data_IF_229635085526
#
_entry.id   IF_229635085526
#
_cell.length_a   1.000
_cell.length_b   1.000
_cell.length_c   1.000
_cell.angle_alpha   90.00
_cell.angle_beta   90.00
_cell.angle_gamma   90.00
#
_symmetry.space_group_name_H-M   'P 1'
#
loop_
_entity.id
_entity.type
_entity.pdbx_description
1 polymer ?
#
# COMPACT_ATOMS: atom_id res chain seq x y z
N UNK A 1 -12.14 -8.35 -8.04
CA UNK A 1 -11.41 -9.88 -8.18
C UNK A 1 -10.32 -9.71 -8.55
N UNK A 2 -9.19 -8.94 -7.48
CA UNK A 2 -7.64 -8.80 -7.10
C UNK A 2 -7.44 -8.56 -5.55
N UNK A 3 -8.63 -9.06 -4.95
CA UNK A 3 -8.46 -8.75 -3.40
C UNK A 3 -8.39 -10.31 -2.49
N UNK A 4 -8.20 -10.95 -3.19
CA UNK A 4 -8.20 -12.37 -2.87
C UNK A 4 -7.10 -12.90 -2.55
N UNK A 5 -6.00 -12.40 -3.48
CA UNK A 5 -5.05 -12.48 -3.08
C UNK A 5 -3.97 -12.57 -1.91
N UNK A 6 -4.54 -11.11 -1.18
CA UNK A 6 -4.16 -10.97 0.06
C UNK A 6 -4.78 -11.14 0.97
N UNK A 7 -5.74 -11.87 0.81
CA UNK A 7 -6.38 -13.06 2.23
C UNK A 7 -6.29 -14.48 2.45
N UNK A 8 -5.61 -14.66 1.45
CA UNK A 8 -5.08 -15.93 1.33
C UNK A 8 -4.00 -16.18 1.96
N UNK A 9 -3.89 -17.51 2.82
CA UNK A 9 -2.38 -17.94 3.41
C UNK A 9 -0.85 -17.46 2.62
N UNK A 10 -1.32 -17.28 1.63
CA UNK A 10 -0.39 -17.36 0.34
C UNK A 10 0.11 -15.90 0.27
N UNK A 11 -0.47 -14.40 1.21
CA UNK A 11 -1.06 -13.59 1.55
C UNK A 11 -0.17 -13.57 2.20
N UNK A 12 -0.26 -13.96 3.62
CA UNK A 12 0.69 -13.78 4.69
C UNK A 12 2.12 -14.37 4.31
N UNK A 13 2.42 -15.26 3.93
CA UNK A 13 3.48 -15.85 3.28
C UNK A 13 4.65 -14.61 2.91
N UNK A 14 3.62 -14.19 2.12
CA UNK A 14 4.38 -12.73 1.08
C UNK A 14 4.70 -11.78 1.91
N UNK A 15 3.57 -11.27 2.86
CA UNK A 15 4.03 -10.04 3.79
C UNK A 15 4.90 -10.38 4.89
N UNK A 16 4.94 -11.78 5.00
CA UNK A 16 6.38 -12.12 6.20
C UNK A 16 7.55 -12.18 5.44
N UNK A 17 7.81 -12.85 4.25
CA UNK A 17 8.84 -12.91 3.69
C UNK A 17 9.11 -11.59 3.18
N UNK A 18 8.15 -10.59 3.23
CA UNK A 18 8.81 -8.82 2.62
C UNK A 18 9.50 -8.40 4.23
N UNK A 19 8.84 -8.77 5.39
CA UNK A 19 8.81 -8.62 6.32
C UNK A 19 10.69 -8.84 6.78
N UNK A 20 10.81 -10.30 6.46
CA UNK A 20 12.45 -10.63 7.00
C UNK A 20 13.38 -9.99 5.83
N UNK A 21 12.89 -9.91 4.60
CA UNK A 21 13.84 -9.69 3.37
C UNK A 21 14.29 -8.31 3.34
N UNK A 22 13.30 -7.56 3.79
CA UNK A 22 13.20 -5.99 3.57
C UNK A 22 12.44 -5.54 2.63
N UNK A 23 12.38 -4.12 2.56
CA UNK A 23 11.11 -3.93 1.06
C UNK A 23 12.08 -3.92 -0.24
N UNK A 24 13.01 -4.88 -0.41
CA UNK A 24 13.76 -4.43 -1.85
C UNK A 24 13.86 -5.74 -2.27
N UNK A 25 12.40 -6.57 -2.10
CA UNK A 25 12.88 -7.96 -2.75
C UNK A 25 11.63 -8.23 -4.00
N UNK A 26 11.78 -9.32 -4.48
CA UNK A 26 10.26 -9.40 -5.23
C UNK A 26 8.96 -9.63 -5.05
N UNK A 27 9.40 -10.21 -4.05
CA UNK A 27 7.59 -9.79 -3.24
C UNK A 27 6.96 -8.89 -2.62
N UNK A 28 7.92 -7.37 -2.45
CA UNK A 28 7.71 -6.71 -2.24
C UNK A 28 6.92 -5.92 -4.09
N UNK A 29 8.07 -6.13 -4.92
CA UNK A 29 7.04 -6.06 -6.16
C UNK A 29 5.65 -6.61 -7.08
N UNK A 30 5.01 -7.64 -6.22
CA UNK A 30 4.24 -8.54 -6.38
C UNK A 30 3.33 -7.44 -5.58
N UNK A 31 3.69 -7.64 -4.56
CA UNK A 31 2.32 -6.82 -3.48
C UNK A 31 2.53 -5.41 -4.28
N UNK A 32 3.46 -4.67 -4.78
CA UNK A 32 2.86 -3.38 -5.02
C UNK A 32 2.07 -3.35 -6.96
N UNK A 33 2.36 -4.39 -7.52
CA UNK A 33 1.53 -4.29 -8.51
C UNK A 33 0.23 -4.97 -8.36
N UNK A 34 -0.08 -6.06 -7.13
CA UNK A 34 -1.55 -6.06 -6.61
C UNK A 34 -2.22 -4.57 -5.98
N UNK A 35 -1.78 -3.67 -5.45
CA UNK A 35 -2.42 -2.87 -4.98
C UNK A 35 -1.41 -1.27 -6.02
N UNK A 36 -1.64 -1.87 -6.73
CA UNK A 36 -1.14 -0.76 -7.95
C UNK A 36 -2.62 0.16 -8.31
N UNK A 37 -3.44 -0.83 -9.05
CA UNK A 37 -4.82 -0.46 -9.50
C UNK A 37 -5.85 0.20 -8.10
N UNK A 38 -5.72 0.04 -7.25
CA UNK A 38 -6.02 0.88 -6.04
C UNK A 38 -5.77 2.08 -5.65
N UNK A 39 -3.92 1.74 -5.79
CA UNK A 39 -3.23 3.36 -5.53
C UNK A 39 -3.51 4.29 -6.63
N UNK A 40 -3.30 3.75 -7.52
CA UNK A 40 -4.04 4.78 -8.98
C UNK A 40 -5.55 5.44 -8.94
N UNK A 41 -6.33 4.78 -8.63
CA UNK A 41 -7.73 4.82 -8.26
C UNK A 41 -7.99 5.56 -7.29
N UNK A 42 -7.65 5.79 -5.99
CA UNK A 42 -7.39 6.46 -5.30
C UNK A 42 -6.90 7.55 -5.14
N UNK A 43 -5.17 7.97 -5.79
CA UNK A 43 -4.64 9.44 -6.28
C UNK A 43 -5.51 9.86 -7.13
N UNK A 44 -6.06 9.39 -7.88
CA UNK A 44 -7.38 10.12 -8.95
C UNK A 44 -8.49 11.16 -8.19
N UNK A 45 -8.64 10.63 -7.35
CA UNK A 45 -9.62 10.88 -6.41
C UNK A 45 -9.01 12.47 -4.92
N UNK A 46 -8.00 12.71 -5.08
CA UNK A 46 -6.83 13.81 -4.62
C UNK A 46 -6.36 14.40 -5.60
N UNK A 47 -6.44 14.36 -6.97
CA UNK A 47 -6.05 14.99 -7.71
C UNK A 47 -6.67 16.77 -7.88
N UNK A 48 -5.73 17.60 -8.07
CA UNK A 48 -6.09 19.12 -8.34
C UNK A 48 -6.29 19.80 -6.85
N UNK A 49 -5.69 18.50 -5.56
CA UNK A 49 -5.35 19.57 -4.22
C UNK A 49 -4.38 19.79 -4.10
N UNK A 50 -3.24 20.24 -4.54
CA UNK A 50 -2.09 21.02 -4.98
C UNK A 50 -1.10 19.68 -4.71
N UNK A 51 -1.18 19.01 -5.31
CA UNK A 51 -0.04 17.74 -5.11
C UNK A 51 0.01 17.29 -7.00
N UNK A 52 0.55 17.18 -7.53
CA UNK A 52 1.00 16.05 -9.28
C UNK A 52 0.88 14.72 -8.77
N UNK A 53 -0.31 14.14 -9.75
CA UNK A 53 -0.96 12.49 -9.91
C UNK A 53 0.40 11.75 -9.48
N UNK A 54 1.69 11.74 -10.13
CA UNK A 54 2.64 11.22 -9.89
C UNK A 54 3.56 11.13 -8.26
N UNK A 55 3.28 12.41 -7.63
CA UNK A 55 3.77 12.10 -6.25
C UNK A 55 2.59 12.00 -5.20
N UNK A 56 1.64 11.94 -5.53
CA UNK A 56 -0.04 11.45 -5.24
C UNK A 56 0.32 9.63 -5.01
N UNK A 57 0.81 9.24 -6.51
CA UNK A 57 1.26 8.11 -6.19
C UNK A 57 2.39 7.22 -5.24
N UNK A 58 3.52 8.32 -5.47
CA UNK A 58 4.53 7.94 -5.11
C UNK A 58 4.45 7.82 -3.08
N UNK A 59 3.76 8.69 -3.23
CA UNK A 59 3.05 8.83 -1.58
C UNK A 59 2.52 7.50 -1.24
N UNK A 60 1.39 7.52 -1.56
CA UNK A 60 0.49 5.78 -1.52
C UNK A 60 1.80 5.08 -1.50
N UNK A 61 2.75 4.69 -2.52
CA UNK A 61 3.29 3.37 -2.62
C UNK A 61 4.51 3.45 -1.31
N UNK A 62 5.04 4.26 -0.75
CA UNK A 62 5.27 4.64 0.55
C UNK A 62 4.77 4.38 1.92
N UNK A 63 3.30 5.26 1.54
CA UNK A 63 2.36 4.11 2.57
C UNK A 63 2.11 2.45 2.70
N UNK A 64 1.81 1.95 1.47
CA UNK A 64 1.96 0.80 1.58
C UNK A 64 3.38 0.09 1.80
N UNK A 65 4.60 0.53 1.92
CA UNK A 65 5.61 -0.34 2.17
C UNK A 65 5.89 0.22 3.86
N UNK A 66 5.43 1.29 4.60
CA UNK A 66 4.80 1.04 6.05
C UNK A 66 4.34 0.24 5.85
N UNK A 67 3.21 0.48 5.78
CA UNK A 67 1.83 -0.59 5.70
C UNK A 67 2.55 -2.17 6.21
N UNK A 68 3.79 -2.43 5.02
CA UNK A 68 3.91 -3.79 5.39
C UNK A 68 4.81 -4.49 6.42
N UNK A 69 5.16 -3.24 6.66
CA UNK A 69 6.25 -3.47 7.99
C UNK A 69 5.44 -3.39 9.13
N UNK A 70 4.57 -2.53 9.50
CA UNK A 70 3.74 -2.06 10.61
C UNK A 70 2.59 -3.94 10.75
N UNK A 71 2.43 -4.64 9.22
CA UNK A 71 0.98 -5.17 9.82
C UNK A 71 1.79 -6.64 10.12
N UNK A 72 0.42 -6.34 11.42
CA UNK A 72 0.65 -8.05 12.26
C UNK A 72 0.32 -9.04 11.24
N UNK A 73 0.84 -10.40 10.67
CA UNK A 73 0.32 -11.14 9.92
C UNK A 73 -0.47 -12.22 11.06
N UNK A 74 -0.36 -12.15 12.58
CA UNK A 74 -1.37 -12.37 13.29
C UNK A 74 -2.98 -12.14 13.29
N UNK A 75 -3.02 -10.60 12.98
CA UNK A 75 -3.95 -10.03 12.66
C UNK A 75 -5.12 -10.70 12.18
N UNK A 76 -7.03 -10.79 12.64
CA UNK A 76 -7.84 -10.68 11.93
C UNK A 76 -8.47 -10.03 11.05
N UNK A 77 -7.95 -8.77 10.70
CA UNK A 77 -7.80 -7.81 9.61
C UNK A 77 -6.69 -7.96 8.02
N UNK A 78 -7.96 -8.09 7.00
CA UNK A 78 -7.37 -8.58 6.05
C UNK A 78 -6.19 -7.46 5.63
N UNK A 79 -4.85 -7.56 5.27
CA UNK A 79 -4.44 -6.73 4.55
C UNK A 79 -4.49 -5.96 3.95
N UNK A 80 -5.18 -6.29 2.75
CA UNK A 80 -5.96 -5.57 1.70
C UNK A 80 -6.34 -4.14 2.53
N UNK A 81 -7.92 -4.44 3.50
CA UNK A 81 -8.09 -3.04 4.25
C UNK A 81 -7.25 -2.19 4.58
N UNK A 82 -5.97 -2.84 5.71
CA UNK A 82 -5.26 -2.45 5.86
C UNK A 82 -4.27 -1.06 5.65
N UNK A 83 -3.79 -2.00 4.31
CA UNK A 83 -3.10 -1.45 3.34
C UNK A 83 -3.69 -0.17 2.68
N UNK A 84 -4.59 -0.58 1.87
CA UNK A 84 -5.55 0.00 1.28
C UNK A 84 -5.76 1.80 2.33
N UNK A 85 -6.22 1.55 3.54
CA UNK A 85 -6.35 2.84 4.45
C UNK A 85 -4.72 3.49 4.78
N UNK A 86 -3.78 2.80 4.91
CA UNK A 86 -2.63 3.52 5.21
C UNK A 86 -1.83 3.85 3.93
N UNK A 87 -2.51 3.84 2.52
CA UNK A 87 -2.07 3.82 1.28
C UNK A 87 -2.72 5.55 1.02
N UNK A 88 -4.43 5.66 1.68
CA UNK A 88 -4.79 6.53 1.27
C UNK A 88 -4.76 7.46 2.38
N UNK A 89 -3.54 7.18 3.76
CA UNK A 89 -3.53 8.39 4.77
C UNK A 89 -2.37 8.95 4.41
N UNK A 90 -1.27 7.98 3.47
CA UNK A 90 -0.04 8.48 2.68
C UNK A 90 -0.24 9.58 2.55
N UNK A 91 -1.39 9.34 1.25
CA UNK A 91 -1.70 10.65 0.14
C UNK A 91 -2.29 11.69 0.94
N UNK A 92 -3.24 11.60 2.08
CA UNK A 92 -3.85 12.88 2.52
C UNK A 92 -2.46 13.75 3.57
N UNK A 93 -1.78 12.94 3.44
CA UNK A 93 -0.54 13.84 4.84
C UNK A 93 0.44 14.18 3.71
N UNK A 94 0.83 13.81 2.51
CA UNK A 94 1.53 13.91 1.39
C UNK A 94 1.00 15.54 1.34
N UNK A 95 -0.31 15.64 0.95
CA UNK A 95 -1.23 16.94 0.48
C UNK A 95 -1.01 17.98 1.54
N UNK A 96 -1.08 17.66 2.52
CA UNK A 96 -1.11 18.63 4.08
C UNK A 96 0.33 18.76 4.18
N UNK A 97 1.47 18.19 4.19
CA UNK A 97 3.19 18.68 4.19
C UNK A 97 3.11 19.29 3.06
N UNK A 98 2.77 19.25 1.92
CA UNK A 98 3.05 20.26 0.72
C UNK A 98 2.60 21.48 0.62
N UNK A 99 1.34 21.55 1.55
CA UNK A 99 0.43 23.01 1.46
C UNK A 99 0.71 23.87 2.84
#
# INVERSE_FOLDING_TARGET
MKEDILTTDEGRKLLKAIQEKGTNCDEMKKLKLAMSGFTVSSARQHMNKGLAFGDLIDAGMEGLRRAVMKYDVNSDTNFYVYGAWEIHQAMIQAIKEKK
#
